data_IF_084175255196
#
_entry.id   IF_084175255196
#
_cell.length_a   1.000
_cell.length_b   1.000
_cell.length_c   1.000
_cell.angle_alpha   90.00
_cell.angle_beta   90.00
_cell.angle_gamma   90.00
#
_symmetry.space_group_name_H-M   'P 1'
#
loop_
_entity.id
_entity.type
_entity.pdbx_description
1 polymer ?
#
# COMPACT_ATOMS: atom_id res chain seq x y z
N UNK A 1 12.68 -12.22 9.63
CA UNK A 1 11.88 -11.38 8.82
C UNK A 1 10.41 -11.89 8.48
N UNK A 2 9.55 -10.67 8.95
CA UNK A 2 8.08 -11.42 8.40
C UNK A 2 7.30 -11.80 6.85
N UNK A 3 7.35 -12.44 6.64
CA UNK A 3 6.53 -12.97 5.56
C UNK A 3 5.09 -12.50 5.70
N UNK A 4 4.64 -12.13 4.63
CA UNK A 4 3.00 -12.25 4.30
C UNK A 4 2.37 -12.83 2.83
N UNK A 5 1.97 -13.88 2.90
CA UNK A 5 1.41 -14.58 1.81
C UNK A 5 0.35 -13.84 1.01
N UNK A 6 -0.32 -13.46 -0.05
CA UNK A 6 -1.26 -12.78 -0.76
C UNK A 6 -1.86 -14.31 -1.36
N UNK A 7 -3.28 -14.43 -0.83
CA UNK A 7 -4.11 -15.73 -1.70
C UNK A 7 -5.07 -14.75 -2.63
N UNK A 8 -4.89 -15.12 -3.67
CA UNK A 8 -6.07 -14.39 -5.01
C UNK A 8 -7.84 -14.73 -4.31
N UNK A 9 -8.48 -13.38 -4.44
CA UNK A 9 -9.35 -13.55 -3.71
C UNK A 9 -10.61 -12.67 -4.93
N UNK A 10 -11.47 -13.09 -5.65
CA UNK A 10 -12.27 -11.74 -6.00
C UNK A 10 -13.51 -11.58 -5.34
N UNK A 11 -14.25 -10.88 -5.63
CA UNK A 11 -15.96 -9.84 -5.17
C UNK A 11 -15.32 -9.83 -3.72
N UNK A 12 -14.12 -9.44 -3.18
CA UNK A 12 -14.15 -8.59 -1.78
C UNK A 12 -14.70 -7.77 -1.44
N UNK A 13 -15.68 -8.30 -0.35
CA UNK A 13 -17.06 -6.68 -0.06
C UNK A 13 -15.45 -6.20 1.26
N UNK A 14 -15.59 -4.63 0.83
CA UNK A 14 -14.17 -3.64 1.35
C UNK A 14 -14.96 -2.91 2.70
N UNK A 15 -14.89 -3.59 4.00
CA UNK A 15 -15.30 -2.15 4.67
C UNK A 15 -14.37 -0.80 4.70
N UNK A 16 -15.34 0.30 4.94
CA UNK A 16 -14.83 1.79 4.15
C UNK A 16 -13.61 2.31 5.65
N UNK A 17 -13.90 1.30 7.00
CA UNK A 17 -13.06 1.49 7.81
C UNK A 17 -11.05 1.06 7.16
N UNK A 18 -11.18 0.43 6.30
CA UNK A 18 -9.85 -0.45 5.82
C UNK A 18 -9.19 0.73 5.02
N UNK A 19 -8.01 1.20 5.74
CA UNK A 19 -6.99 1.91 5.05
C UNK A 19 -6.50 1.24 4.06
N UNK A 20 -6.44 1.70 2.39
CA UNK A 20 -5.39 0.99 1.57
C UNK A 20 -4.13 1.87 1.81
N UNK A 21 -3.05 1.05 2.42
CA UNK A 21 -1.59 1.39 2.90
C UNK A 21 -0.84 0.82 1.58
N UNK A 22 -0.43 1.82 0.93
CA UNK A 22 0.48 1.63 -0.44
C UNK A 22 1.62 1.01 0.11
N UNK A 23 2.01 0.09 -0.82
CA UNK A 23 3.42 -0.76 -0.45
C UNK A 23 4.21 -0.27 -1.40
N UNK A 24 5.61 0.56 -1.24
CA UNK A 24 6.41 1.25 -1.89
C UNK A 24 7.25 0.12 -2.33
N UNK A 25 8.98 0.27 -3.00
CA UNK A 25 9.90 -0.56 -3.35
C UNK A 25 10.89 0.45 -2.26
N UNK A 26 11.11 1.50 -2.13
CA UNK A 26 12.10 2.25 -1.13
C UNK A 26 11.30 3.50 -0.37
N UNK A 27 12.15 3.82 0.57
CA UNK A 27 11.39 4.87 2.13
C UNK A 27 11.26 6.34 0.93
N UNK A 28 12.17 6.43 0.11
CA UNK A 28 12.13 7.73 -0.42
C UNK A 28 10.79 8.11 -1.56
N UNK A 29 9.69 7.14 -1.65
CA UNK A 29 9.08 6.73 -2.72
C UNK A 29 8.61 7.32 -4.15
N UNK A 30 10.24 8.13 -4.39
CA UNK A 30 10.07 8.84 -5.53
C UNK A 30 10.71 7.62 -6.72
N UNK A 31 9.67 7.54 -8.03
CA UNK A 31 9.34 6.83 -8.89
C UNK A 31 9.00 7.37 -10.10
N UNK A 32 9.45 6.88 -11.26
CA UNK A 32 9.17 7.46 -12.77
C UNK A 32 8.16 6.64 -12.72
N UNK A 33 6.57 7.35 -14.09
CA UNK A 33 5.65 6.45 -14.65
C UNK A 33 6.58 5.46 -15.56
N UNK A 34 6.39 4.31 -15.78
CA UNK A 34 6.37 3.37 -16.44
C UNK A 34 6.28 4.33 -18.19
N UNK A 35 6.36 3.25 -19.52
CA UNK A 35 5.64 3.56 -20.72
C UNK A 35 4.24 2.98 -20.67
N UNK A 36 3.49 2.28 -19.67
CA UNK A 36 2.17 1.90 -19.36
C UNK A 36 1.60 2.91 -18.23
N UNK A 37 2.43 3.88 -17.66
CA UNK A 37 1.53 5.14 -16.55
C UNK A 37 1.60 4.15 -15.30
N UNK A 38 2.13 3.56 -14.96
CA UNK A 38 2.50 2.61 -13.65
C UNK A 38 3.59 3.44 -12.76
N UNK A 39 3.92 3.62 -11.72
CA UNK A 39 4.97 3.85 -11.16
C UNK A 39 5.85 2.92 -10.83
N UNK A 40 6.90 2.76 -11.09
CA UNK A 40 7.79 2.28 -10.63
C UNK A 40 8.45 2.31 -9.75
N UNK A 41 7.80 2.83 -8.83
CA UNK A 41 7.98 2.85 -6.80
C UNK A 41 6.74 1.95 -6.27
N UNK A 42 5.64 2.50 -6.88
CA UNK A 42 3.92 1.88 -6.34
C UNK A 42 4.31 0.01 -6.69
N UNK A 43 3.82 -0.61 -5.75
CA UNK A 43 3.86 -2.15 -5.83
C UNK A 43 2.41 -2.48 -6.00
N UNK A 44 1.65 -2.16 -4.62
CA UNK A 44 -0.06 -2.39 -4.47
C UNK A 44 -0.63 -1.82 -3.20
N UNK A 45 -1.48 -1.85 -3.24
CA UNK A 45 -1.83 -1.50 -2.07
C UNK A 45 -2.93 -3.11 -0.89
N UNK A 46 -2.35 -2.53 0.07
CA UNK A 46 -3.15 -3.46 1.11
C UNK A 46 -3.79 -3.10 1.97
N UNK A 47 -4.90 -3.72 1.96
CA UNK A 47 -5.61 -2.83 2.87
C UNK A 47 -5.89 -3.53 4.56
N UNK A 48 -5.51 -2.68 5.40
CA UNK A 48 -5.32 -2.89 6.71
C UNK A 48 -6.75 -2.15 7.37
N UNK A 49 -7.10 -3.64 8.58
CA UNK A 49 -8.14 -2.81 9.07
C UNK A 49 -7.19 -1.84 10.07
N UNK A 50 -8.53 -0.77 10.39
CA UNK A 50 -8.19 0.30 11.43
C UNK A 50 -9.55 1.01 12.19
N UNK A 51 -8.82 1.27 13.47
CA UNK A 51 -9.62 1.93 14.35
C UNK A 51 -9.84 3.49 14.03
N UNK A 52 -8.94 3.61 13.01
CA UNK A 52 -9.13 5.08 12.45
C UNK A 52 -9.81 5.42 10.82
N UNK A 53 -10.56 6.58 10.72
CA UNK A 53 -10.21 6.29 8.95
C UNK A 53 -9.09 6.62 8.22
N UNK A 54 -9.04 6.24 6.96
CA UNK A 54 -8.44 5.99 6.39
C UNK A 54 -7.64 7.27 5.92
N UNK A 55 -8.76 8.52 5.95
CA UNK A 55 -7.70 10.08 6.08
C UNK A 55 -6.91 10.06 6.88
N UNK A 56 -7.19 9.73 8.32
CA UNK A 56 -5.79 9.92 8.98
C UNK A 56 -4.02 8.95 9.10
N UNK A 57 -4.42 8.40 8.06
CA UNK A 57 -2.80 7.47 7.57
C UNK A 57 -2.71 7.71 6.32
N UNK A 58 -3.77 8.59 5.31
CA UNK A 58 -2.82 9.17 4.10
C UNK A 58 -2.21 10.32 4.66
N UNK A 59 -2.77 11.42 5.57
CA UNK A 59 -2.06 12.64 6.03
C UNK A 59 -0.78 12.48 6.86
N UNK A 60 -0.76 10.95 7.47
CA UNK A 60 0.34 10.94 8.17
C UNK A 60 1.55 10.17 7.29
N UNK A 61 1.11 9.91 6.12
CA UNK A 61 1.91 9.19 5.23
C UNK A 61 2.19 7.79 5.30
N UNK A 62 1.69 6.98 5.69
CA UNK A 62 1.66 5.99 6.42
C UNK A 62 1.62 5.04 4.98
N UNK A 63 2.93 4.56 4.96
CA UNK A 63 3.31 3.24 4.12
C UNK A 63 3.91 2.05 4.70
N UNK A 64 4.01 0.84 3.82
CA UNK A 64 4.33 -0.26 3.75
C UNK A 64 5.88 -0.04 2.76
N UNK A 65 7.01 -0.64 3.02
CA UNK A 65 8.62 -0.49 2.12
C UNK A 65 8.86 -2.33 2.26
N UNK A 66 9.07 -2.35 1.19
CA UNK A 66 9.96 -3.65 0.79
C UNK A 66 11.37 -3.47 1.37
N UNK A 67 11.93 -2.15 0.92
CA UNK A 67 13.37 -2.18 1.68
C UNK A 67 13.71 -0.73 2.31
N UNK A 68 14.36 -0.21 3.49
CA UNK A 68 14.69 0.25 4.37
C UNK A 68 16.06 0.64 3.98
N UNK A 69 16.23 1.91 3.54
CA UNK A 69 17.78 2.53 3.11
C UNK A 69 18.28 2.77 4.48
#
# INVERSE_FOLDING_TARGET
MSLVHFLPAANIDRNKDEYPCPVYKTSVRKGTLSTTGMSTNFVVAVYLPSTKTPDHWVLNGAAFLLNLD
#
